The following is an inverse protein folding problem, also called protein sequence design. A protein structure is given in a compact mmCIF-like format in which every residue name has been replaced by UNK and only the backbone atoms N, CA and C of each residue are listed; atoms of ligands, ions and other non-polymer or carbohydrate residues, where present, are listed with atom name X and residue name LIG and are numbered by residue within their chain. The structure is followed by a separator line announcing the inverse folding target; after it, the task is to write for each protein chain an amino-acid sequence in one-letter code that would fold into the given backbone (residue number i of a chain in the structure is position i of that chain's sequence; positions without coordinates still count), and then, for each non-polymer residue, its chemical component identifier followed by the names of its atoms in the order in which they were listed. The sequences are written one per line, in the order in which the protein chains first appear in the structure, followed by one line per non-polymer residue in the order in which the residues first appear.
data_IF_578475458845
#
_entry.id   IF_578475458845
#
_cell.length_a   1.000
_cell.length_b   1.000
_cell.length_c   1.000
_cell.angle_alpha   90.00
_cell.angle_beta   90.00
_cell.angle_gamma   90.00
#
_symmetry.space_group_name_H-M   'P 1'
#
loop_
_entity.id
_entity.type
_entity.pdbx_description
1 polymer ?
#
# COMPACT_ATOMS: atom_id res chain seq x y z
N UNK A 1 10.16 -24.75 13.36
CA UNK A 1 9.87 -23.57 12.16
C UNK A 1 10.00 -22.24 13.88
N UNK A 2 10.81 -21.23 13.46
CA UNK A 2 10.99 -20.67 14.12
C UNK A 2 10.14 -19.72 13.82
N UNK A 3 9.06 -18.73 14.33
CA UNK A 3 8.27 -18.05 13.96
C UNK A 3 8.67 -16.83 12.62
N UNK A 4 8.28 -16.86 11.46
CA UNK A 4 8.85 -15.90 10.95
C UNK A 4 8.09 -14.54 10.58
N UNK A 5 8.81 -13.82 11.39
CA UNK A 5 8.13 -12.61 11.19
C UNK A 5 8.07 -11.62 10.19
N UNK A 6 8.61 -12.12 8.79
CA UNK A 6 8.34 -12.10 7.46
C UNK A 6 7.21 -11.60 7.23
N UNK A 7 6.21 -12.68 7.49
CA UNK A 7 4.40 -13.44 7.58
C UNK A 7 3.98 -12.34 8.43
N UNK A 8 4.27 -11.87 9.54
CA UNK A 8 3.44 -10.67 10.37
C UNK A 8 3.49 -9.39 9.33
N UNK A 9 5.04 -9.00 9.14
CA UNK A 9 4.77 -7.72 8.15
C UNK A 9 4.09 -7.78 7.02
N UNK A 10 4.08 -8.60 6.42
CA UNK A 10 3.44 -8.91 5.45
C UNK A 10 1.91 -9.04 5.12
N UNK A 11 1.16 -9.91 6.46
CA UNK A 11 -0.16 -9.36 7.18
C UNK A 11 -0.18 -8.18 7.30
N UNK A 12 0.56 -7.46 7.95
CA UNK A 12 0.01 -6.08 8.33
C UNK A 12 -0.16 -5.21 7.07
N UNK A 13 1.29 -5.15 6.11
CA UNK A 13 1.59 -4.18 4.89
C UNK A 13 -0.32 -4.35 4.43
N UNK A 14 -0.77 -5.70 3.76
CA UNK A 14 -1.87 -6.31 3.45
C UNK A 14 -3.21 -5.80 4.32
N UNK A 15 -3.17 -6.21 5.27
CA UNK A 15 -4.67 -5.52 6.22
C UNK A 15 -4.38 -3.68 6.07
N UNK A 16 -3.25 -2.92 6.50
CA UNK A 16 -3.16 -1.88 5.87
C UNK A 16 -3.49 -1.00 4.72
N UNK A 17 -3.27 -1.72 3.09
CA UNK A 17 -4.12 -1.70 2.11
C UNK A 17 -5.33 -2.24 2.32
N UNK A 18 -6.00 -3.29 2.39
CA UNK A 18 -7.47 -3.44 2.74
C UNK A 18 -8.24 -2.05 3.35
N UNK A 19 -7.75 -2.07 4.63
CA UNK A 19 -8.37 -1.04 5.65
C UNK A 19 -8.42 0.51 5.00
N UNK A 20 -7.81 0.58 3.72
CA UNK A 20 -7.94 1.83 3.17
C UNK A 20 -9.60 1.96 2.19
N UNK A 21 -9.81 0.71 2.02
CA UNK A 21 -11.37 0.27 1.63
C UNK A 21 -12.42 1.42 2.84
N UNK A 22 -12.11 1.43 3.74
CA UNK A 22 -13.14 2.12 5.06
C UNK A 22 -12.79 3.51 5.72
N UNK A 23 -11.78 4.00 4.89
CA UNK A 23 -11.01 5.36 5.22
C UNK A 23 -10.86 6.02 4.34
N UNK A 24 -11.49 7.27 4.13
CA UNK A 24 -10.99 8.66 3.28
C UNK A 24 -9.85 9.18 3.53
N UNK A 25 -9.25 9.71 2.17
CA UNK A 25 -7.88 10.13 1.79
C UNK A 25 -7.97 11.49 2.35
N UNK A 26 -8.88 12.62 1.67
CA UNK A 26 -9.17 13.81 2.06
C UNK A 26 -10.27 14.18 2.55
N UNK A 27 -10.75 15.46 3.03
CA UNK A 27 -12.33 15.61 3.47
C UNK A 27 -12.42 17.33 2.68
N UNK A 28 -13.38 17.83 2.15
CA UNK A 28 -13.34 19.32 2.15
C UNK A 28 -14.62 19.89 3.51
N UNK A 29 -14.85 20.62 3.76
CA UNK A 29 -15.50 21.21 4.64
C UNK A 29 -17.19 21.75 3.46
N UNK A 30 -16.88 21.82 2.38
CA UNK A 30 -17.98 21.96 1.12
C UNK A 30 -17.76 21.54 0.30
N UNK A 31 -19.29 20.99 -0.44
CA UNK A 31 -18.97 20.61 -1.71
C UNK A 31 -18.38 21.65 -2.90
N UNK A 32 -17.45 20.47 -3.34
CA UNK A 32 -16.41 21.65 -4.12
C UNK A 32 -17.63 21.31 -5.55
N UNK A 33 -18.05 22.51 -5.88
CA UNK A 33 -18.52 22.52 -7.53
C UNK A 33 -17.66 21.97 -8.41
N UNK A 34 -18.56 21.17 -9.64
CA UNK A 34 -17.93 20.50 -10.90
C UNK A 34 -16.47 19.50 -10.63
N UNK A 35 -16.03 19.32 -9.03
CA UNK A 35 -15.30 18.05 -8.44
C UNK A 35 -15.95 16.85 -8.60
N UNK A 36 -15.19 15.69 -9.16
CA UNK A 36 -15.38 14.89 -9.29
C UNK A 36 -14.88 13.65 -7.84
N UNK A 37 -13.86 14.38 -7.37
CA UNK A 37 -13.31 13.71 -6.24
C UNK A 37 -14.05 14.42 -4.62
N UNK A 38 -14.40 15.26 -5.23
CA UNK A 38 -15.45 15.90 -3.53
C UNK A 38 -16.98 16.23 -4.08
N UNK A 39 -17.32 15.93 -4.91
CA UNK A 39 -18.87 15.47 -5.00
C UNK A 39 -19.82 14.90 -3.70
N UNK A 40 -18.78 14.33 -2.68
CA UNK A 40 -19.50 13.73 -1.56
C UNK A 40 -18.59 14.64 -0.16
N UNK A 41 -17.60 15.43 -0.70
CA UNK A 41 -16.62 15.70 0.38
C UNK A 41 -15.72 14.90 0.73
N UNK A 42 -15.56 13.76 -0.25
CA UNK A 42 -14.93 12.53 0.39
C UNK A 42 -14.02 12.27 -0.79
N UNK A 43 -12.63 12.46 -0.24
CA UNK A 43 -11.61 12.01 -1.74
C UNK A 43 -11.27 10.28 -0.60
N UNK A 44 -11.74 9.45 -1.10
CA UNK A 44 -11.46 8.21 -1.28
C UNK A 44 -10.82 6.92 -2.38
N UNK A 45 -11.09 5.43 -1.55
CA UNK A 45 -10.41 4.41 -3.30
C UNK A 45 -11.93 4.42 -4.22
N UNK A 46 -13.05 4.65 -3.49
CA UNK A 46 -13.83 4.17 -4.54
C UNK A 46 -14.12 5.74 -5.70
N UNK A 47 -13.63 6.59 -5.55
CA UNK A 47 -13.86 7.59 -6.45
C UNK A 47 -12.69 7.40 -8.03
N UNK A 48 -12.18 6.74 -8.09
CA UNK A 48 -10.77 6.07 -8.87
C UNK A 48 -11.17 5.05 -8.95
N UNK A 49 -11.85 4.00 -10.07
CA UNK A 49 -11.54 2.63 -10.44
C UNK A 49 -9.53 2.23 -10.70
N UNK A 50 -9.05 3.02 -11.49
CA UNK A 50 -7.79 2.72 -11.71
C UNK A 50 -6.81 2.68 -9.94
N UNK A 51 -7.17 3.40 -9.11
CA UNK A 51 -6.90 3.78 -7.77
C UNK A 51 -7.14 2.27 -7.21
N UNK A 52 -8.78 1.98 -7.19
CA UNK A 52 -9.09 0.99 -6.46
C UNK A 52 -8.09 -0.75 -7.00
N UNK A 53 -8.13 -0.59 -8.11
CA UNK A 53 -7.54 -1.88 -8.76
C UNK A 53 -6.53 -1.68 -8.49
N UNK A 54 -5.27 -0.50 -8.40
CA UNK A 54 -3.75 -0.56 -8.01
C UNK A 54 -3.59 -1.17 -6.20
N UNK A 55 -4.86 -0.75 -5.84
CA UNK A 55 -4.52 -0.68 -4.18
C UNK A 55 -4.95 -2.02 -3.84
N UNK A 56 -6.09 -2.79 -4.75
CA UNK A 56 -6.66 -4.00 -4.28
C UNK A 56 -5.47 -5.00 -4.90
N UNK A 57 -4.61 -5.02 -5.71
CA UNK A 57 -3.72 -5.25 -6.66
C UNK A 57 -2.58 -5.30 -5.56
N UNK A 58 -1.98 -4.14 -4.91
CA UNK A 58 -0.94 -4.59 -3.95
C UNK A 58 -1.35 -5.05 -2.88
N UNK A 59 -2.66 -4.93 -2.10
CA UNK A 59 -3.12 -5.61 -0.94
C UNK A 59 -3.22 -7.24 -1.26
N UNK A 60 -3.82 -7.65 -2.51
CA UNK A 60 -3.64 -8.87 -2.95
C UNK A 60 -1.82 -9.99 -2.77
N UNK A 61 -1.19 -9.10 -3.59
CA UNK A 61 0.52 -9.40 -3.71
C UNK A 61 1.07 -9.45 -2.34
N UNK A 62 0.90 -8.74 -1.49
CA UNK A 62 1.59 -8.61 -0.05
C UNK A 62 0.67 -9.92 0.52
N UNK A 63 -0.32 -10.16 0.25
CA UNK A 63 -1.07 -11.50 1.42
C UNK A 63 -0.54 -12.34 0.44
N UNK A 64 -1.18 -12.70 -0.87
CA UNK A 64 -0.29 -13.77 -1.48
C UNK A 64 1.36 -14.13 -1.20
N UNK A 65 2.08 -13.18 -0.72
CA UNK A 65 3.36 -13.37 -0.81
C UNK A 65 3.73 -14.40 1.02
N UNK A 66 2.68 -14.20 1.61
CA UNK A 66 2.83 -14.94 2.88
C UNK A 66 3.16 -16.56 2.48
N UNK A 67 2.25 -17.31 1.73
CA UNK A 67 2.20 -17.78 1.16
C UNK A 67 3.21 -18.96 0.15
N UNK A 68 3.97 -18.08 -0.10
CA UNK A 68 5.62 -18.21 -0.76
C UNK A 68 6.50 -18.90 0.03
N UNK A 69 6.21 -18.65 1.58
CA UNK A 69 7.33 -19.00 2.46
C UNK A 69 8.39 -20.20 1.60
N UNK A 70 8.01 -21.23 1.22
CA UNK A 70 9.17 -21.63 0.15
C UNK A 70 9.98 -21.72 -0.85
N UNK A 71 9.84 -20.66 -1.34
CA UNK A 71 10.27 -19.96 -2.26
C UNK A 71 10.83 -18.46 -1.43
N UNK A 72 12.20 -18.45 -1.30
CA UNK A 72 12.12 -17.23 -0.15
C UNK A 72 12.77 -16.07 -1.45
N UNK A 73 13.62 -16.46 -2.27
CA UNK A 73 13.35 -15.30 -3.74
C UNK A 73 12.36 -14.82 -4.40
N UNK A 74 11.10 -16.15 -4.80
CA UNK A 74 10.12 -15.36 -5.46
C UNK A 74 9.39 -14.53 -4.49
N UNK A 75 9.56 -14.94 -3.18
CA UNK A 75 8.53 -14.48 -1.67
C UNK A 75 8.94 -13.15 -1.86
N UNK A 76 10.72 -12.81 -1.82
CA UNK A 76 10.88 -11.18 -1.97
C UNK A 76 10.69 -10.54 -2.87
N UNK A 77 10.83 -11.39 -4.31
CA UNK A 77 10.67 -10.25 -5.36
C UNK A 77 8.97 -10.26 -5.42
N UNK A 78 8.02 -10.78 -4.89
CA UNK A 78 6.95 -10.38 -5.28
C UNK A 78 6.63 -9.48 -3.94
N UNK A 79 7.63 -9.71 -2.71
CA UNK A 79 7.19 -8.47 -1.69
C UNK A 79 7.57 -6.94 -2.38
N UNK A 80 8.40 -7.01 -3.18
CA UNK A 80 9.09 -5.54 -3.68
C UNK A 80 7.93 -4.69 -4.75
N UNK A 81 7.46 -6.14 -5.49
CA UNK A 81 6.29 -6.09 -6.68
C UNK A 81 5.17 -4.93 -5.90
N UNK A 82 4.61 -5.39 -4.46
CA UNK A 82 3.60 -4.79 -3.94
C UNK A 82 4.08 -3.31 -3.15
N UNK A 83 5.87 -3.22 -2.89
CA UNK A 83 6.13 -1.90 -3.11
C UNK A 83 5.87 -0.94 -3.88
N UNK A 84 5.97 -1.56 -5.46
CA UNK A 84 6.25 -0.88 -6.51
C UNK A 84 5.19 -0.15 -6.59
N UNK A 85 3.95 -1.03 -6.87
CA UNK A 85 2.31 -0.96 -6.75
C UNK A 85 2.01 -0.24 -5.86
N UNK A 86 1.95 -0.01 -4.64
CA UNK A 86 1.48 0.93 -3.57
C UNK A 86 2.20 2.06 -3.74
N UNK A 87 3.36 2.46 -4.29
CA UNK A 87 4.06 3.49 -4.68
C UNK A 87 3.57 4.29 -6.18
N UNK A 88 3.48 3.04 -6.95
CA UNK A 88 2.50 3.63 -8.23
C UNK A 88 0.89 3.93 -7.89
N UNK A 89 0.45 3.24 -6.97
CA UNK A 89 -0.90 3.74 -6.40
C UNK A 89 -1.08 5.20 -5.81
N UNK A 90 -0.14 5.17 -4.79
CA UNK A 90 -0.02 6.60 -4.23
C UNK A 90 0.27 7.71 -5.09
N UNK A 91 1.04 7.52 -6.17
CA UNK A 91 1.61 8.69 -6.97
C UNK A 91 0.58 9.05 -7.85
N UNK A 92 -0.72 8.37 -7.88
CA UNK A 92 -1.84 8.35 -8.94
C UNK A 92 -2.27 8.65 -8.05
N UNK A 93 -2.39 8.87 -6.22
CA UNK A 93 -3.61 9.59 -5.72
C UNK A 93 -3.64 10.66 -5.80
N UNK A 94 -1.81 11.20 -5.63
CA UNK A 94 -1.33 12.72 -5.53
C UNK A 94 -1.63 13.37 -6.73
N UNK A 95 -1.21 12.30 -8.07
CA UNK A 95 -1.72 12.97 -9.14
C UNK A 95 -3.51 13.01 -9.51
N UNK A 96 -4.46 12.46 -9.36
CA UNK A 96 -5.52 12.87 -9.23
C UNK A 96 -6.03 14.23 -8.11
N UNK A 97 -5.34 13.98 -7.12
CA UNK A 97 -5.45 14.61 -5.96
C UNK A 97 -4.81 16.86 -7.03
N UNK A 98 -3.86 16.59 -7.38
CA UNK A 98 -3.59 17.97 -7.52
C UNK A 98 -4.00 18.17 -9.21
N UNK A 99 -4.57 17.27 -10.07
CA UNK A 99 -5.60 17.63 -10.87
C UNK A 99 -6.56 18.06 -10.75
N UNK A 100 -7.62 17.40 -9.54
CA UNK A 100 -9.05 18.56 -9.25
C UNK A 100 -8.95 19.12 -8.51
N UNK A 101 -7.92 19.25 -7.25
CA UNK A 101 -7.59 20.28 -6.55
C UNK A 101 -6.88 21.56 -6.60
N UNK A 102 -5.78 21.79 -7.39
CA UNK A 102 -5.07 22.97 -7.89
C UNK A 102 -6.04 23.55 -9.12
N UNK A 103 -7.06 22.74 -9.63
CA UNK A 103 -7.95 23.25 -10.72
C UNK A 103 -8.98 23.75 -9.89
N UNK A 104 -9.75 23.72 -8.74
CA UNK A 104 -10.65 23.80 -7.86
C UNK A 104 -10.92 24.41 -6.28
N UNK A 105 -9.86 24.00 -6.07
CA UNK A 105 -10.07 24.60 -4.24
C UNK A 105 -9.66 26.16 -4.08
N UNK A 106 -10.75 26.88 -4.30
CA UNK A 106 -9.92 28.12 -3.30
C UNK A 106 -10.71 27.88 -1.76
N UNK A 107 -11.09 26.69 -1.01
CA UNK A 107 -11.00 26.09 0.47
C UNK A 107 -11.02 24.88 0.86
N UNK A 108 -10.50 24.87 1.96
CA UNK A 108 -9.90 24.22 3.01
C UNK A 108 -10.26 22.85 2.82
N UNK A 109 -9.15 22.23 2.09
CA UNK A 109 -8.86 20.86 1.46
C UNK A 109 -8.17 19.96 2.93
N UNK A 110 -8.66 19.21 3.73
CA UNK A 110 -7.62 18.78 4.82
C UNK A 110 -7.69 17.43 4.73
N UNK A 111 -5.81 16.87 4.82
CA UNK A 111 -5.95 15.77 4.95
C UNK A 111 -6.01 14.69 5.91
N UNK A 112 -6.63 13.07 5.78
CA UNK A 112 -6.98 12.59 6.40
C UNK A 112 -6.23 11.53 6.99
N UNK A 113 -6.78 10.61 7.99
CA UNK A 113 -5.94 9.55 8.69
C UNK A 113 -5.66 8.35 7.45
N UNK A 114 -6.68 8.56 6.30
CA UNK A 114 -6.52 7.49 5.08
C UNK A 114 -5.34 7.47 4.23
N UNK A 115 -4.40 8.47 4.59
CA UNK A 115 -3.44 9.16 3.19
C UNK A 115 -2.10 8.26 4.30
N UNK A 116 -2.56 8.01 5.61
CA UNK A 116 -1.19 7.50 6.20
C UNK A 116 -1.03 5.84 6.43
N UNK A 117 -2.00 4.88 5.79
CA UNK A 117 -2.10 4.03 5.54
C UNK A 117 -1.27 3.09 4.30
N UNK A 118 -1.26 3.46 3.19
CA UNK A 118 -0.43 3.16 2.12
C UNK A 118 1.25 3.30 2.34
N UNK A 119 1.60 4.21 3.27
CA UNK A 119 2.72 4.90 3.64
C UNK A 119 2.66 3.55 4.51
N UNK A 120 2.22 3.21 5.40
CA UNK A 120 2.57 2.10 6.47
C UNK A 120 2.64 1.01 5.74
N UNK A 121 1.95 0.49 4.79
CA UNK A 121 1.87 -0.43 3.53
C UNK A 121 3.26 -0.87 3.57
N UNK A 122 3.65 -0.01 3.07
CA UNK A 122 5.33 0.52 1.96
C UNK A 122 6.26 -0.02 3.68
N UNK A 123 5.68 0.44 4.19
CA UNK A 123 6.83 0.53 5.62
C UNK A 123 6.79 -0.91 6.16
N UNK A 124 5.45 -1.25 6.28
CA UNK A 124 5.63 -2.93 6.55
C UNK A 124 6.36 -3.97 5.41
N UNK A 125 5.64 -3.65 3.98
CA UNK A 125 6.61 -4.54 3.31
C UNK A 125 7.66 -4.27 3.06
N UNK A 126 8.73 -3.29 3.48
CA UNK A 126 9.77 -3.01 2.74
C UNK A 126 10.59 -3.70 4.31
N UNK A 127 10.15 -3.72 5.26
CA UNK A 127 10.63 -4.46 6.53
C UNK A 127 10.94 -6.05 6.21
N UNK A 128 9.23 -6.23 5.91
CA UNK A 128 8.93 -7.96 5.54
C UNK A 128 10.59 -8.31 4.41
N UNK A 129 10.62 -7.79 3.39
CA UNK A 129 11.38 -7.41 2.35
C UNK A 129 12.91 -7.64 2.70
N UNK A 130 12.98 -7.11 3.93
CA UNK A 130 14.38 -7.10 4.51
C UNK A 130 15.05 -8.38 5.20
N UNK A 131 13.49 -8.55 5.94
CA UNK A 131 13.61 -10.30 6.82
C UNK A 131 13.79 -11.09 6.01
N UNK A 132 12.91 -11.35 4.57
CA UNK A 132 13.39 -12.33 4.10
C UNK A 132 14.64 -12.33 3.34
N UNK A 133 15.50 -11.16 2.75
CA UNK A 133 16.39 -11.33 2.66
C UNK A 133 17.45 -11.78 3.91
N UNK A 134 17.37 -11.17 4.69
CA UNK A 134 18.27 -12.16 6.12
C UNK A 134 17.98 -13.21 6.01
N UNK A 135 16.74 -13.27 5.93
CA UNK A 135 16.18 -15.04 6.16
C UNK A 135 16.83 -16.10 4.96
N UNK A 136 17.06 -16.38 3.69
CA UNK A 136 17.65 -16.37 2.32
C UNK A 136 19.11 -16.34 2.91
N UNK A 137 20.08 -15.33 3.11
CA UNK A 137 21.31 -15.19 3.68
C UNK A 137 21.57 -16.55 4.79
N UNK A 138 20.60 -16.71 5.85
CA UNK A 138 21.28 -17.54 6.51
C UNK A 138 21.49 -19.13 6.59
N UNK A 139 20.30 -19.39 5.46
CA UNK A 139 20.07 -20.69 5.26
C UNK A 139 21.19 -20.99 4.12
N UNK A 140 21.61 -20.00 3.21
CA UNK A 140 22.49 -20.05 2.00
C UNK A 140 23.83 -20.55 2.79
N UNK A 141 24.19 -19.60 3.73
CA UNK A 141 25.84 -19.85 4.84
C UNK A 141 25.35 -20.99 5.67
N UNK A 142 24.08 -21.71 6.49
CA UNK A 142 24.37 -23.23 6.07
C UNK A 142 24.28 -24.12 5.93
N UNK A 143 24.20 -24.24 3.99
CA UNK A 143 24.12 -24.85 3.11
C UNK A 143 25.69 -25.04 2.82
N UNK A 144 26.32 -23.82 2.98
CA UNK A 144 27.88 -23.60 2.63
C UNK A 144 29.24 -24.14 3.72
N UNK A 145 28.23 -25.12 4.84
CA UNK A 145 29.29 -25.86 5.80
C UNK A 145 29.05 -27.45 6.29
N UNK A 146 27.65 -27.58 5.56
CA UNK A 146 27.58 -28.95 5.16
C UNK A 146 28.30 -29.57 4.09
#
# INVERSE_FOLDING_TARGET
MIQRIQSVFLLLASAATFGLFGLSFAKSDQVIADSQLFSDQQFNLMDDTVLMVLFCLAGAIAFLAIFLFKNRVLQRNITLLSIVVSLAAMGWSVFQFTQDAASKATGAVEFNFGLGLPVLAIIFAAIAARFIKKDDKLVRSMDRLR
#
